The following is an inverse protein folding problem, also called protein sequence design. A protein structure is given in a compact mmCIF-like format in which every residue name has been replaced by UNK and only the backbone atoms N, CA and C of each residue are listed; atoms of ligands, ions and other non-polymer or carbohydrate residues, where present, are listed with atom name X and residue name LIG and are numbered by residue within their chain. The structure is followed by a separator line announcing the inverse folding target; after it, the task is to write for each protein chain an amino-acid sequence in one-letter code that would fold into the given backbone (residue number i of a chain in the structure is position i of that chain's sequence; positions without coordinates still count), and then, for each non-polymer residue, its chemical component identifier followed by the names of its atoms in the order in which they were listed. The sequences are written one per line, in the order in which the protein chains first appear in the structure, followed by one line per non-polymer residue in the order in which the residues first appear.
data_IF_534871824531
#
_entry.id   IF_534871824531
#
_cell.length_a   1.000
_cell.length_b   1.000
_cell.length_c   1.000
_cell.angle_alpha   90.00
_cell.angle_beta   90.00
_cell.angle_gamma   90.00
#
_symmetry.space_group_name_H-M   'P 1'
#
loop_
_entity.id
_entity.type
_entity.pdbx_description
1 polymer ?
#
# COMPACT_ATOMS: atom_id res chain seq x y z
N UNK A 1 7.22 -15.81 1.31
CA UNK A 1 5.30 -15.02 1.20
C UNK A 1 4.68 -16.72 1.61
N UNK A 2 4.56 -17.20 0.32
CA UNK A 2 3.25 -18.66 0.02
C UNK A 2 3.83 -19.50 1.11
N UNK A 3 5.27 -20.01 0.58
CA UNK A 3 5.21 -21.54 1.92
C UNK A 3 4.87 -21.22 3.46
N UNK A 4 5.37 -19.57 4.04
CA UNK A 4 5.58 -19.31 4.92
C UNK A 4 3.58 -19.02 5.41
N UNK A 5 3.16 -18.69 5.09
CA UNK A 5 1.58 -18.57 5.35
C UNK A 5 0.84 -19.35 4.38
N UNK A 6 1.40 -20.93 3.86
CA UNK A 6 0.85 -21.94 3.77
C UNK A 6 -0.18 -22.20 2.15
N UNK A 7 0.22 -21.02 1.67
CA UNK A 7 -0.39 -21.03 0.24
C UNK A 7 -0.24 -21.95 -0.70
N UNK A 8 1.08 -22.49 -0.53
CA UNK A 8 1.23 -24.00 -1.69
C UNK A 8 0.16 -25.32 -1.12
N UNK A 9 -0.72 -25.28 -0.37
CA UNK A 9 -1.24 -26.56 -0.33
C UNK A 9 -2.79 -26.03 -1.30
N UNK A 10 -3.03 -24.89 -0.65
CA UNK A 10 -4.12 -24.49 -1.31
C UNK A 10 -4.00 -24.21 -3.11
N UNK A 11 -2.76 -23.85 -3.23
CA UNK A 11 -2.93 -23.42 -5.16
C UNK A 11 -3.08 -25.02 -5.63
N UNK A 12 -2.96 -25.83 -5.13
CA UNK A 12 -2.99 -27.57 -5.71
C UNK A 12 -4.75 -27.39 -5.46
N UNK A 13 -5.85 -27.63 -4.25
CA UNK A 13 -6.80 -28.10 -4.01
C UNK A 13 -7.77 -26.91 -4.81
N UNK A 14 -7.67 -25.64 -4.88
CA UNK A 14 -8.00 -24.89 -5.47
C UNK A 14 -8.05 -24.49 -6.94
N UNK A 15 -6.97 -25.16 -7.16
CA UNK A 15 -6.10 -24.78 -9.18
C UNK A 15 -6.18 -23.34 -8.68
N UNK A 16 -5.38 -23.15 -8.65
CA UNK A 16 -4.98 -21.57 -8.68
C UNK A 16 -3.28 -21.30 -8.63
N UNK A 17 -3.33 -20.00 -9.53
CA UNK A 17 -1.94 -19.48 -9.54
C UNK A 17 -1.65 -18.70 -8.58
N UNK A 18 -0.09 -18.89 -7.74
CA UNK A 18 0.43 -18.28 -7.27
C UNK A 18 1.59 -17.03 -7.73
N UNK A 19 1.48 -16.20 -7.91
CA UNK A 19 2.33 -15.28 -8.64
C UNK A 19 2.81 -14.14 -7.30
N UNK A 20 4.49 -13.63 -7.97
CA UNK A 20 5.18 -12.93 -7.04
C UNK A 20 4.84 -11.85 -8.30
N UNK A 21 4.20 -10.74 -7.50
CA UNK A 21 4.04 -9.43 -8.36
C UNK A 21 5.46 -8.84 -8.67
N UNK A 22 6.79 -9.26 -7.79
CA UNK A 22 7.55 -8.81 -7.75
C UNK A 22 8.63 -8.89 -9.19
N UNK A 23 8.04 -10.18 -10.08
CA UNK A 23 8.62 -10.74 -10.75
C UNK A 23 7.92 -10.67 -11.83
N UNK A 24 6.63 -10.01 -12.24
CA UNK A 24 5.73 -9.58 -13.10
C UNK A 24 6.49 -8.47 -14.08
N UNK A 25 5.72 -8.83 -15.51
CA UNK A 25 6.12 -7.74 -16.06
C UNK A 25 5.53 -6.25 -15.53
N UNK A 26 5.67 -5.31 -16.00
CA UNK A 26 5.41 -4.24 -15.47
C UNK A 26 4.86 -3.18 -16.57
N UNK A 27 4.30 -2.40 -16.20
CA UNK A 27 3.43 -0.63 -16.63
C UNK A 27 3.90 0.46 -15.85
N UNK A 28 4.45 1.65 -16.55
CA UNK A 28 4.72 2.60 -15.51
C UNK A 28 3.22 3.59 -15.29
N UNK A 29 2.89 4.26 -13.88
CA UNK A 29 2.24 5.23 -13.87
C UNK A 29 2.90 6.21 -13.18
N UNK A 30 2.45 6.87 -13.72
CA UNK A 30 2.53 8.72 -13.05
C UNK A 30 1.80 8.71 -12.03
N UNK A 31 2.53 9.09 -11.18
CA UNK A 31 2.81 10.10 -9.80
C UNK A 31 3.59 11.32 -9.43
N UNK A 32 3.50 11.18 -8.37
CA UNK A 32 4.34 12.47 -7.70
C UNK A 32 5.40 12.58 -6.35
N UNK A 33 5.96 13.44 -6.48
CA UNK A 33 7.24 13.13 -5.86
C UNK A 33 6.67 14.31 -4.66
N UNK A 34 7.58 14.23 -3.46
CA UNK A 34 7.41 14.93 -2.62
C UNK A 34 7.42 16.92 -2.65
N UNK A 35 7.96 16.98 -3.89
CA UNK A 35 7.53 18.36 -4.45
C UNK A 35 6.17 18.48 -5.03
N UNK A 36 5.52 17.48 -5.71
CA UNK A 36 4.84 17.75 -6.60
C UNK A 36 4.93 17.47 -8.28
N UNK A 37 6.04 17.13 -8.69
CA UNK A 37 6.53 17.20 -9.73
C UNK A 37 6.34 15.76 -10.45
N UNK A 38 6.19 15.34 -11.25
CA UNK A 38 6.06 13.53 -11.72
C UNK A 38 6.76 12.89 -11.25
N UNK A 39 6.89 11.98 -11.16
CA UNK A 39 7.63 10.95 -11.23
C UNK A 39 6.79 9.75 -11.53
N UNK A 40 7.77 8.45 -11.80
CA UNK A 40 7.26 7.19 -12.51
C UNK A 40 7.28 6.17 -11.89
N UNK A 41 6.26 5.51 -11.49
CA UNK A 41 6.41 4.16 -10.37
C UNK A 41 5.64 2.86 -11.48
N UNK A 42 6.68 1.70 -11.02
CA UNK A 42 6.40 0.53 -11.85
C UNK A 42 5.27 -0.22 -10.87
N UNK A 43 3.82 -0.73 -11.43
CA UNK A 43 3.02 -1.39 -11.37
C UNK A 43 2.70 -2.58 -11.93
N UNK A 44 2.81 -4.08 -11.29
CA UNK A 44 2.51 -4.98 -12.01
C UNK A 44 1.56 -4.98 -13.25
N UNK A 45 1.57 -5.67 -14.15
CA UNK A 45 0.85 -5.72 -15.85
C UNK A 45 -0.08 -6.45 -15.30
N UNK A 46 0.39 -7.18 -14.96
CA UNK A 46 -0.90 -8.11 -15.07
C UNK A 46 -2.03 -7.86 -13.61
N UNK A 47 -2.32 -7.06 -12.84
CA UNK A 47 -2.82 -6.39 -11.61
C UNK A 47 -3.76 -5.17 -12.64
N UNK A 48 -3.01 -4.58 -13.23
CA UNK A 48 -3.49 -3.35 -14.01
C UNK A 48 -4.65 -4.09 -15.17
N UNK A 49 -4.19 -5.45 -16.06
CA UNK A 49 -4.72 -5.76 -17.34
C UNK A 49 -5.92 -6.47 -16.53
N UNK A 50 -6.08 -7.34 -15.16
CA UNK A 50 -7.19 -7.32 -14.94
C UNK A 50 -8.63 -7.49 -14.93
N UNK A 51 -9.01 -8.17 -15.57
CA UNK A 51 -10.88 -7.75 -16.00
C UNK A 51 -11.58 -7.60 -14.56
N UNK A 52 -11.24 -8.20 -13.79
CA UNK A 52 -11.68 -8.32 -11.77
C UNK A 52 -10.74 -8.00 -10.82
N UNK A 53 -10.59 -7.60 -10.21
CA UNK A 53 -9.82 -7.44 -9.08
C UNK A 53 -10.34 -7.59 -7.35
N UNK A 54 -10.29 -8.38 -6.54
CA UNK A 54 -10.37 -8.68 -5.00
C UNK A 54 -8.88 -8.44 -4.42
N UNK A 55 -9.74 -7.66 -3.56
CA UNK A 55 -8.40 -6.85 -2.33
C UNK A 55 -9.07 -7.70 -1.26
N UNK A 56 -8.05 -8.86 -0.93
CA UNK A 56 -8.18 -9.26 0.38
C UNK A 56 -7.27 -8.97 1.36
N UNK A 57 -7.62 -8.54 3.07
CA UNK A 57 -6.77 -8.26 3.49
C UNK A 57 -7.18 -7.87 5.17
N UNK A 58 -6.25 -7.68 6.20
CA UNK A 58 -6.79 -7.80 7.38
C UNK A 58 -6.80 -6.05 7.62
N UNK A 59 -7.93 -5.34 8.31
CA UNK A 59 -7.37 -3.81 8.53
C UNK A 59 -6.53 -3.71 9.22
N UNK A 60 -5.69 -2.41 9.64
CA UNK A 60 -4.62 -2.02 10.14
C UNK A 60 -4.42 -0.96 10.32
N UNK A 61 -4.08 -0.39 11.69
CA UNK A 61 -3.34 1.33 11.75
C UNK A 61 -2.04 1.16 10.84
N UNK A 62 -1.53 2.78 10.45
CA UNK A 62 -0.20 2.89 9.55
C UNK A 62 0.39 3.78 10.44
N UNK A 63 1.83 4.40 10.02
CA UNK A 63 2.36 5.31 9.99
C UNK A 63 2.06 6.72 9.10
N UNK A 64 1.46 6.21 8.18
CA UNK A 64 1.60 7.34 7.00
C UNK A 64 0.33 8.32 6.46
N UNK A 65 -0.65 7.04 6.45
CA UNK A 65 -1.71 7.43 5.91
C UNK A 65 -3.14 6.74 7.02
N UNK A 66 -2.92 7.14 8.56
CA UNK A 66 -3.64 6.38 9.42
C UNK A 66 -4.07 5.16 9.32
N UNK A 67 -4.62 4.13 8.26
CA UNK A 67 -5.08 2.99 8.38
C UNK A 67 -4.40 2.44 6.67
N UNK A 68 -4.14 1.19 6.86
CA UNK A 68 -4.52 0.32 5.23
C UNK A 68 -5.10 -0.55 5.35
N UNK A 69 -6.17 -0.37 4.57
CA UNK A 69 -7.66 -1.35 4.26
C UNK A 69 -7.04 -1.75 2.64
N UNK A 70 -8.59 -1.77 1.89
CA UNK A 70 -8.60 -2.97 0.33
C UNK A 70 -7.78 -2.07 -0.03
N UNK A 71 -8.10 -1.02 -0.61
CA UNK A 71 -7.15 0.12 -1.74
C UNK A 71 -5.70 0.24 -1.57
N UNK A 72 -5.00 0.48 -0.55
CA UNK A 72 -3.79 0.38 -0.36
C UNK A 72 -3.26 -1.03 -0.52
N UNK A 73 -3.99 -1.88 0.42
CA UNK A 73 -3.34 -3.46 -0.10
C UNK A 73 -2.75 -3.36 -1.66
N UNK A 74 -3.99 -3.38 -2.18
CA UNK A 74 -4.06 -3.49 -3.45
C UNK A 74 -2.99 -2.66 -4.51
N UNK A 75 -2.80 -0.98 -3.87
CA UNK A 75 -1.85 -0.11 -4.54
C UNK A 75 -0.47 -0.30 -4.46
N UNK A 76 -0.32 -0.77 -3.11
CA UNK A 76 1.16 -0.96 -2.79
C UNK A 76 1.56 -2.12 -3.07
N UNK A 77 0.54 -3.41 -2.91
CA UNK A 77 1.23 -4.33 -3.28
C UNK A 77 1.45 -4.85 -4.60
N UNK A 78 0.64 -4.14 -5.34
CA UNK A 78 1.27 -4.08 -6.84
C UNK A 78 2.19 -3.18 -7.16
N UNK A 79 3.12 -2.44 -6.76
CA UNK A 79 4.13 -2.22 -6.63
C UNK A 79 5.68 -2.91 -7.21
N UNK A 80 6.30 -2.79 -8.19
CA UNK A 80 7.19 -3.33 -8.18
C UNK A 80 9.08 -3.66 -7.24
N UNK A 81 9.11 -3.96 -7.03
CA UNK A 81 10.62 -3.87 -5.91
C UNK A 81 11.48 -4.94 -6.35
N UNK A 82 12.41 -3.91 -7.71
CA UNK A 82 13.46 -5.23 -7.71
C UNK A 82 14.52 -6.16 -6.92
N UNK A 83 14.05 -7.61 -7.12
CA UNK A 83 15.17 -8.14 -5.98
C UNK A 83 16.65 -8.18 -6.91
N UNK A 84 17.31 -7.67 -5.53
CA UNK A 84 18.34 -7.14 -5.31
C UNK A 84 19.70 -8.62 -5.83
N UNK A 85 19.58 -8.57 -7.54
CA UNK A 85 20.89 -9.21 -7.81
C UNK A 85 22.48 -8.45 -7.49
N UNK A 86 21.90 -7.25 -7.67
CA UNK A 86 23.28 -6.09 -6.93
C UNK A 86 24.02 -6.83 -5.61
N UNK A 87 22.98 -6.87 -4.86
CA UNK A 87 23.51 -7.12 -3.43
C UNK A 87 24.74 -8.47 -3.66
N UNK A 88 24.19 -9.56 -4.45
CA UNK A 88 24.77 -10.83 -4.33
C UNK A 88 26.47 -10.44 -5.11
N UNK A 89 26.33 -9.55 -6.32
CA UNK A 89 27.21 -9.55 -7.25
C UNK A 89 28.13 -8.12 -6.48
N UNK A 90 27.96 -7.02 -4.97
CA UNK A 90 28.90 -6.42 -4.56
C UNK A 90 28.94 -7.20 -3.71
N UNK A 91 27.99 -8.25 -2.71
CA UNK A 91 28.80 -8.56 -1.64
C UNK A 91 29.55 -10.37 -2.12
N UNK A 92 29.81 -10.60 -3.49
CA UNK A 92 30.76 -11.44 -4.05
C UNK A 92 32.20 -10.47 -4.36
N UNK A 93 32.17 -9.69 -5.05
CA UNK A 93 32.86 -8.55 -5.51
C UNK A 93 34.03 -8.23 -4.16
N UNK A 94 33.05 -7.80 -2.91
CA UNK A 94 33.41 -7.46 -1.63
C UNK A 94 34.39 -8.72 -0.80
N UNK A 95 33.94 -9.93 -0.99
CA UNK A 95 35.03 -10.81 -0.64
C UNK A 95 36.07 -11.10 -1.39
N UNK A 96 36.27 -10.80 -2.70
CA UNK A 96 37.00 -11.07 -3.40
C UNK A 96 38.19 -9.98 -3.91
N UNK A 97 37.98 -8.72 -3.33
CA UNK A 97 38.98 -7.95 -2.97
C UNK A 97 39.59 -7.93 -2.13
N UNK A 98 40.91 -7.95 -2.66
CA UNK A 98 42.02 -7.66 -1.14
C UNK A 98 41.86 -6.17 -0.80
N UNK A 99 42.44 -6.99 1.00
CA UNK A 99 42.05 -5.44 1.22
C UNK A 99 42.76 -3.83 1.04
N UNK A 100 44.26 -4.32 0.90
CA UNK A 100 44.55 -3.58 0.17
C UNK A 100 44.15 -2.26 -1.07
N UNK A 101 43.34 -3.44 -1.65
CA UNK A 101 42.14 -2.53 -2.72
C UNK A 101 40.64 -1.99 -2.36
N UNK A 102 40.91 -2.08 -0.87
CA UNK A 102 39.27 -1.85 -1.27
C UNK A 102 38.69 -0.30 -1.05
N UNK A 103 39.84 0.69 -1.07
CA UNK A 103 39.83 2.07 -1.29
C UNK A 103 40.22 2.72 -2.06
N UNK A 104 40.91 2.06 -3.61
CA UNK A 104 40.73 2.67 -4.93
C UNK A 104 40.08 2.98 -5.23
N UNK A 105 40.36 4.49 -5.90
CA UNK A 105 39.51 5.37 -7.17
C UNK A 105 39.05 4.21 -8.23
N UNK A 106 39.61 3.05 -8.33
CA UNK A 106 39.72 2.22 -9.46
C UNK A 106 38.53 1.26 -9.32
N UNK A 107 38.52 1.01 -8.56
CA UNK A 107 37.18 -0.10 -7.64
C UNK A 107 36.08 0.69 -6.93
N UNK A 108 36.38 2.25 -6.61
CA UNK A 108 34.67 2.99 -6.36
C UNK A 108 34.82 3.39 -7.98
N UNK A 109 34.89 3.57 -8.76
CA UNK A 109 34.70 3.39 -10.12
C UNK A 109 34.07 2.39 -11.07
N UNK A 110 34.54 1.10 -10.46
CA UNK A 110 33.44 0.05 -10.80
C UNK A 110 32.25 -0.96 -10.41
N UNK A 111 32.46 -0.23 -8.73
CA UNK A 111 31.35 0.04 -7.98
C UNK A 111 30.16 0.97 -8.89
N UNK A 112 30.30 2.15 -9.20
CA UNK A 112 29.56 3.39 -9.50
C UNK A 112 28.10 2.97 -10.65
N UNK A 113 28.43 2.25 -11.55
CA UNK A 113 27.33 1.49 -12.15
C UNK A 113 26.79 0.41 -11.80
N UNK A 114 27.54 -0.99 -10.77
CA UNK A 114 26.37 -1.23 -10.19
C UNK A 114 25.84 -0.94 -8.66
N UNK A 115 26.00 0.06 -8.43
CA UNK A 115 25.45 1.04 -7.54
C UNK A 115 24.16 2.22 -8.02
N UNK A 116 24.41 2.39 -9.63
CA UNK A 116 23.17 2.93 -10.08
C UNK A 116 22.76 1.71 -10.48
N UNK A 117 23.02 0.61 -10.69
CA UNK A 117 21.73 -0.53 -10.63
C UNK A 117 21.28 -1.18 -9.36
N UNK A 118 21.16 -0.19 -8.48
CA UNK A 118 20.75 -0.24 -6.89
C UNK A 118 19.42 -0.40 -7.53
N UNK A 119 18.93 -1.72 -6.77
CA UNK A 119 17.59 -2.13 -6.76
C UNK A 119 16.29 -1.34 -6.81
N UNK A 120 15.78 -0.73 -7.76
CA UNK A 120 15.12 0.11 -7.36
C UNK A 120 13.52 -0.33 -6.80
N UNK A 121 13.05 0.51 -5.50
CA UNK A 121 11.91 -0.22 -5.05
C UNK A 121 11.56 0.47 -4.90
N UNK A 122 9.73 0.80 -5.48
CA UNK A 122 8.62 1.27 -5.80
C UNK A 122 7.96 1.29 -5.01
N UNK A 123 7.83 0.19 -4.28
CA UNK A 123 7.12 0.45 -3.03
C UNK A 123 7.38 1.30 -1.97
N UNK A 124 8.66 1.58 -1.55
CA UNK A 124 9.71 3.03 -1.03
C UNK A 124 9.37 4.00 -1.33
N UNK A 125 9.63 3.93 -2.92
CA UNK A 125 9.23 5.53 -3.31
C UNK A 125 8.19 6.10 -3.44
N UNK A 126 6.97 5.43 -3.32
CA UNK A 126 5.86 6.42 -3.28
C UNK A 126 6.00 7.25 -1.82
N UNK A 127 6.71 6.57 -0.80
CA UNK A 127 6.47 7.10 0.35
C UNK A 127 7.39 9.02 0.55
N UNK A 128 6.85 9.55 0.11
CA UNK A 128 6.99 10.97 -0.01
C UNK A 128 6.72 11.65 0.79
N UNK A 129 6.02 11.54 1.96
CA UNK A 129 5.70 12.58 3.09
C UNK A 129 4.40 12.32 2.91
N UNK A 130 3.35 12.75 3.99
CA UNK A 130 1.71 12.48 4.08
C UNK A 130 1.64 13.28 2.77
N UNK A 131 1.81 14.33 2.21
CA UNK A 131 0.51 14.80 1.56
C UNK A 131 0.98 13.74 0.19
N UNK A 132 1.92 13.62 -0.35
CA UNK A 132 2.29 12.97 -1.55
C UNK A 132 2.15 11.26 -1.74
N UNK A 133 1.74 10.61 -0.45
CA UNK A 133 1.52 9.22 -0.32
C UNK A 133 -0.40 9.57 -0.32
N UNK A 134 -0.51 10.25 0.26
CA UNK A 134 -2.36 10.09 0.43
C UNK A 134 -2.76 10.45 -0.97
N UNK A 135 -1.86 11.71 -2.25
CA UNK A 135 -2.82 11.69 -2.96
C UNK A 135 -2.00 10.77 -4.02
N UNK A 136 -0.76 9.95 -4.11
CA UNK A 136 -0.55 9.28 -4.92
C UNK A 136 -1.33 7.61 -5.08
N UNK A 137 -1.55 7.26 -3.79
CA UNK A 137 -3.02 6.30 -3.45
C UNK A 137 -4.00 6.47 -4.21
N UNK A 138 -4.77 7.86 -4.36
CA UNK A 138 -5.77 8.47 -4.59
C UNK A 138 -5.40 8.30 -6.41
N UNK A 139 -4.31 8.32 -6.73
CA UNK A 139 -3.77 8.32 -8.43
C UNK A 139 -3.97 6.99 -8.27
N UNK A 140 -3.40 5.94 -7.52
CA UNK A 140 -3.46 4.51 -7.94
C UNK A 140 -4.90 3.96 -7.80
N UNK A 141 -5.52 4.42 -7.21
CA UNK A 141 -6.98 4.44 -7.44
C UNK A 141 -7.94 4.34 -8.57
N UNK A 142 -7.38 5.35 -9.34
CA UNK A 142 -8.46 5.63 -10.55
C UNK A 142 -7.48 4.21 -11.83
N UNK A 143 -5.93 3.67 -11.42
CA UNK A 143 -5.86 2.96 -11.71
C UNK A 143 -6.21 0.92 -11.75
N UNK A 144 -6.16 1.13 -10.47
CA UNK A 144 -6.23 -0.34 -9.34
C UNK A 144 -7.19 -0.38 -8.89
N UNK A 145 -7.84 0.37 -8.28
CA UNK A 145 -9.21 -0.05 -7.51
C UNK A 145 -9.98 -1.22 -7.23
N UNK A 146 -9.77 -1.97 -6.31
CA UNK A 146 -10.57 -3.21 -6.48
C UNK A 146 -12.20 -2.93 -7.00
N UNK A 147 -12.54 -4.31 -7.42
CA UNK A 147 -13.61 -4.28 -7.81
C UNK A 147 -14.46 -5.31 -7.02
N UNK A 148 -13.69 -5.86 -5.86
CA UNK A 148 -14.37 -6.80 -4.79
C UNK A 148 -13.67 -6.33 -3.70
N UNK A 149 -13.61 -5.29 -2.58
CA UNK A 149 -12.98 -5.15 -1.29
C UNK A 149 -13.80 -6.41 -0.39
N UNK A 150 -12.71 -7.23 0.03
CA UNK A 150 -12.76 -7.81 1.43
C UNK A 150 -11.74 -8.00 2.98
N UNK A 151 -12.46 -7.01 3.45
CA UNK A 151 -11.56 -6.28 4.76
C UNK A 151 -12.04 -7.77 5.99
N UNK A 152 -10.88 -8.45 5.95
CA UNK A 152 -10.97 -9.85 6.63
C UNK A 152 -10.15 -9.44 8.38
N UNK A 153 -11.48 -8.78 9.50
CA UNK A 153 -11.10 -8.77 10.67
C UNK A 153 -10.63 -9.29 11.50
N UNK A 154 -11.20 -10.91 11.02
CA UNK A 154 -10.66 -11.64 11.99
C UNK A 154 -9.43 -11.66 13.55
N UNK A 155 -8.64 -11.10 12.74
CA UNK A 155 -7.66 -10.38 13.60
C UNK A 155 -6.96 -9.33 12.67
N UNK A 156 -6.92 -7.87 13.44
CA UNK A 156 -6.90 -6.66 12.92
C UNK A 156 -5.71 -5.94 13.62
N UNK A 157 -4.81 -4.77 13.51
CA UNK A 157 -3.86 -4.65 14.48
C UNK A 157 -3.93 -2.81 14.39
N UNK A 158 -3.42 -2.74 15.67
CA UNK A 158 -3.54 -1.28 16.05
C UNK A 158 -2.15 -0.75 16.71
N UNK A 159 -2.30 0.39 17.18
CA UNK A 159 -0.95 1.17 17.54
C UNK A 159 0.06 1.43 16.40
N UNK A 160 1.33 1.09 16.45
CA UNK A 160 2.45 1.42 15.59
C UNK A 160 2.55 0.30 14.92
N UNK A 161 1.30 0.26 13.51
CA UNK A 161 1.63 -0.35 12.53
C UNK A 161 2.15 0.09 10.89
N UNK A 162 2.65 -0.52 10.25
CA UNK A 162 2.19 -1.60 9.82
C UNK A 162 2.81 -2.81 10.52
N UNK A 163 4.17 -2.32 10.98
CA UNK A 163 5.40 -3.25 11.05
C UNK A 163 5.31 -3.78 12.81
N UNK A 164 5.18 -2.75 13.34
CA UNK A 164 5.04 -2.32 15.66
C UNK A 164 3.95 -2.32 16.03
N UNK A 165 2.72 -2.92 15.49
CA UNK A 165 1.85 -2.68 15.78
C UNK A 165 0.96 -3.94 16.67
N UNK A 166 -0.30 -3.82 17.69
CA UNK A 166 -0.73 -4.69 18.25
C UNK A 166 -2.10 -6.06 17.49
N UNK A 167 -1.98 -6.59 17.08
CA UNK A 167 -3.14 -7.57 17.46
C UNK A 167 -3.90 -7.41 17.99
N UNK A 168 -5.40 -7.62 16.96
CA UNK A 168 -6.80 -7.23 17.76
C UNK A 168 -7.93 -8.17 17.36
N UNK A 169 -7.69 -9.11 18.08
CA UNK A 169 -9.29 -10.06 17.97
C UNK A 169 -10.33 -9.56 17.26
N UNK A 170 -10.83 -9.09 16.43
CA UNK A 170 -11.87 -7.94 16.31
C UNK A 170 -12.93 -9.16 15.49
N UNK A 171 -12.62 -10.41 14.74
CA UNK A 171 -13.94 -10.86 14.02
C UNK A 171 -14.94 -10.43 13.59
N UNK A 172 -14.69 -9.15 12.94
CA UNK A 172 -15.85 -9.11 11.99
C UNK A 172 -14.94 -9.30 10.49
N UNK A 173 -16.11 -8.83 9.25
CA UNK A 173 -15.43 -9.29 8.26
C UNK A 173 -16.43 -8.24 7.31
N UNK A 174 -15.89 -7.42 6.29
CA UNK A 174 -16.49 -6.25 5.85
C UNK A 174 -16.23 -6.35 4.15
N UNK A 175 -17.67 -6.40 3.10
CA UNK A 175 -17.50 -6.54 1.62
C UNK A 175 -17.87 -5.72 1.55
N UNK A 176 -17.46 -5.39 -0.22
CA UNK A 176 -18.30 -4.74 -0.63
C UNK A 176 -17.85 -4.67 -2.60
N UNK A 177 -18.55 -4.42 -3.29
CA UNK A 177 -18.07 -3.72 -4.54
C UNK A 177 -17.72 -2.35 -5.11
N UNK A 178 -18.13 -1.72 -3.78
CA UNK A 178 -17.18 -0.51 -3.75
C UNK A 178 -16.46 -0.01 -2.68
N UNK A 179 -15.17 -0.62 -3.03
CA UNK A 179 -14.10 -0.55 -2.43
C UNK A 179 -13.68 0.61 -1.82
N UNK A 180 -14.20 2.12 -1.60
CA UNK A 180 -14.45 3.04 -1.12
C UNK A 180 -15.20 2.78 0.32
N UNK A 181 -16.34 2.36 0.07
CA UNK A 181 -18.06 2.47 0.62
C UNK A 181 -17.29 1.25 1.93
N UNK A 182 -16.53 0.10 1.16
CA UNK A 182 -16.08 -0.69 2.38
C UNK A 182 -14.79 -0.01 3.40
N UNK A 183 -13.82 0.67 2.57
CA UNK A 183 -12.90 1.27 2.86
C UNK A 183 -13.24 2.30 4.52
N UNK A 184 -14.32 3.60 4.03
CA UNK A 184 -14.82 3.98 4.48
C UNK A 184 -15.77 4.01 5.72
N UNK A 185 -16.84 2.67 5.64
CA UNK A 185 -17.28 1.98 6.91
C UNK A 185 -16.30 1.80 7.69
N UNK A 186 -14.90 0.58 6.99
CA UNK A 186 -14.00 -0.13 8.16
C UNK A 186 -13.58 1.33 8.97
N UNK A 187 -12.70 2.04 8.23
CA UNK A 187 -12.06 3.28 9.02
C UNK A 187 -12.98 3.45 9.86
N UNK A 188 -14.11 4.44 9.88
CA UNK A 188 -15.16 4.09 10.86
C UNK A 188 -15.28 3.24 12.30
N UNK A 189 -15.71 2.57 11.61
CA UNK A 189 -15.58 1.11 12.44
C UNK A 189 -14.37 0.67 13.42
N UNK A 190 -13.20 1.06 13.24
CA UNK A 190 -12.17 1.52 14.22
C UNK A 190 -12.24 2.24 14.47
N UNK A 191 -12.48 3.39 14.52
CA UNK A 191 -12.84 4.64 15.52
C UNK A 191 -12.01 5.68 14.97
N UNK A 192 -11.86 5.76 13.73
CA UNK A 192 -11.09 7.08 13.09
C UNK A 192 -12.47 7.61 12.33
N UNK A 193 -12.23 8.95 11.66
CA UNK A 193 -13.13 9.77 10.98
C UNK A 193 -12.61 9.12 9.50
N UNK A 194 -13.38 8.76 8.55
CA UNK A 194 -12.56 8.81 7.00
C UNK A 194 -12.34 9.96 6.51
N UNK A 195 -13.00 10.91 6.77
CA UNK A 195 -12.77 12.60 6.04
C UNK A 195 -11.56 13.15 6.74
N UNK A 196 -10.45 12.25 7.82
CA UNK A 196 -8.92 12.60 8.17
C UNK A 196 -8.57 11.95 7.33
N UNK A 197 -8.70 11.22 6.61
CA UNK A 197 -8.00 9.70 6.23
C UNK A 197 -7.66 10.08 4.59
N UNK A 198 -6.47 10.93 4.29
CA UNK A 198 -6.34 11.60 2.83
C UNK A 198 -6.65 10.96 1.69
N UNK A 199 -6.25 9.79 1.56
CA UNK A 199 -6.84 9.08 0.36
C UNK A 199 -7.87 8.54 -0.14
N UNK A 200 -8.65 8.43 1.62
CA UNK A 200 -10.27 8.49 1.31
C UNK A 200 -10.98 9.65 1.21
N UNK A 201 -10.52 10.35 1.73
CA UNK A 201 -11.30 11.49 1.20
C UNK A 201 -10.83 11.96 -0.41
N UNK A 202 -9.56 12.19 -1.16
CA UNK A 202 -9.53 12.10 -2.75
C UNK A 202 -10.23 11.60 -3.12
N UNK A 203 -10.59 9.86 -3.09
CA UNK A 203 -11.42 9.31 -3.49
C UNK A 203 -12.83 9.88 -3.73
N UNK A 204 -13.38 10.19 -2.64
CA UNK A 204 -14.79 10.71 -1.77
C UNK A 204 -14.86 12.24 -2.75
N UNK A 205 -13.93 13.08 -2.74
CA UNK A 205 -14.08 14.23 -3.95
C UNK A 205 -14.59 14.28 -4.83
N UNK A 206 -13.46 13.05 -5.40
CA UNK A 206 -13.53 12.68 -7.09
C UNK A 206 -14.29 11.87 -7.55
N UNK A 207 -15.27 11.24 -6.63
CA UNK A 207 -16.30 10.05 -6.61
C UNK A 207 -16.00 8.97 -7.64
N UNK A 208 -14.70 8.12 -6.79
CA UNK A 208 -14.54 6.72 -7.18
C UNK A 208 -15.39 5.85 -6.16
N UNK A 209 -16.27 6.12 -5.73
CA UNK A 209 -17.38 5.38 -4.60
C UNK A 209 -18.46 6.17 -4.04
N UNK A 210 -18.66 5.66 -2.75
CA UNK A 210 -19.77 6.34 -1.73
C UNK A 210 -18.51 6.40 -0.87
N UNK A 211 -18.27 7.99 -0.28
CA UNK A 211 -17.40 7.90 0.90
C UNK A 211 -17.95 8.74 1.85
N UNK A 212 -19.30 8.94 1.67
CA UNK A 212 -20.58 9.47 3.08
C UNK A 212 -21.10 8.17 3.47
N UNK A 213 -21.07 8.18 5.07
CA UNK A 213 -21.10 7.01 5.63
C UNK A 213 -22.44 6.84 5.62
N UNK A 214 -23.43 7.72 5.41
CA UNK A 214 -25.11 8.21 5.49
C UNK A 214 -25.76 7.21 4.34
N UNK A 215 -24.73 7.50 3.06
CA UNK A 215 -25.11 6.80 1.90
C UNK A 215 -24.84 4.90 1.58
N UNK A 216 -23.79 4.68 2.49
CA UNK A 216 -23.58 3.49 2.80
C UNK A 216 -24.74 2.38 3.30
N UNK A 217 -25.11 1.91 2.51
CA UNK A 217 -26.53 1.00 2.77
C UNK A 217 -25.91 -0.91 3.21
N UNK A 218 -25.91 -0.74 4.72
CA UNK A 218 -25.01 -1.91 5.37
C UNK A 218 -25.94 -3.24 5.62
N UNK A 219 -25.96 -4.13 4.74
CA UNK A 219 -26.69 -5.66 5.23
C UNK A 219 -25.69 -6.61 6.00
N UNK A 220 -26.17 -6.66 7.07
CA UNK A 220 -25.42 -8.00 8.06
C UNK A 220 -26.08 -8.52 9.30
N UNK A 221 -25.84 -9.32 9.66
CA UNK A 221 -26.20 -9.83 11.01
C UNK A 221 -25.97 -9.29 12.07
N UNK A 222 -25.03 -8.01 12.30
CA UNK A 222 -25.05 -7.27 13.48
C UNK A 222 -24.88 -5.94 13.33
N UNK A 223 -25.51 -4.89 13.55
CA UNK A 223 -24.81 -3.61 13.72
C UNK A 223 -23.74 -3.05 13.34
N UNK A 224 -23.42 -2.03 12.66
CA UNK A 224 -22.03 -1.25 12.51
C UNK A 224 -21.67 -0.67 14.15
N UNK A 225 -22.30 -0.21 14.79
CA UNK A 225 -22.38 0.57 16.17
C UNK A 225 -21.43 -0.56 16.73
N UNK A 226 -22.68 -2.26 16.97
CA UNK A 226 -22.46 -2.58 17.90
C UNK A 226 -20.63 -3.81 17.57
N UNK A 227 -20.62 -3.48 15.98
CA UNK A 227 -18.30 -3.89 15.45
C UNK A 227 -17.75 -2.95 15.78
N UNK A 228 -18.35 -1.71 16.08
CA UNK A 228 -17.34 -0.28 15.97
C UNK A 228 -16.15 -0.81 17.74
N UNK A 229 -14.90 -1.15 17.45
CA UNK A 229 -13.91 -0.38 18.23
C UNK A 229 -13.14 0.63 18.34
N UNK A 230 -12.57 1.43 19.44
CA UNK A 230 -11.55 2.41 19.38
C UNK A 230 -10.38 1.63 19.49
N UNK A 231 -9.88 1.70 17.65
CA UNK A 231 -8.26 1.42 17.72
C UNK A 231 -7.14 2.65 18.29
N UNK A 232 -6.10 1.94 18.82
CA UNK A 232 -5.07 2.97 19.21
C UNK A 232 -4.57 3.16 18.11
N UNK A 233 -4.32 4.53 17.68
CA UNK A 233 -3.80 5.35 16.51
C UNK A 233 -2.22 4.89 16.59
N UNK A 234 -1.49 5.05 15.52
CA UNK A 234 0.11 5.15 15.63
C UNK A 234 0.51 6.38 16.41
N UNK A 235 1.78 6.18 16.97
CA UNK A 235 2.61 7.29 17.47
C UNK A 235 2.27 8.18 17.04
N UNK A 236 2.68 8.57 15.75
CA UNK A 236 3.01 9.59 14.59
C UNK A 236 1.36 10.27 14.29
N UNK A 237 0.35 9.65 14.54
CA UNK A 237 -1.30 10.08 13.93
C UNK A 237 -1.15 11.34 13.92
N UNK A 238 -1.06 12.20 14.84
CA UNK A 238 -0.99 13.58 14.79
C UNK A 238 -0.47 14.32 13.56
N UNK A 239 1.03 13.73 13.15
CA UNK A 239 1.00 14.27 11.74
C UNK A 239 0.60 14.06 10.50
N UNK A 240 0.43 12.30 10.46
CA UNK A 240 -0.36 11.80 9.38
C UNK A 240 -1.84 12.87 8.84
N UNK A 241 -1.92 13.68 9.96
CA UNK A 241 -3.47 14.83 9.45
C UNK A 241 -2.99 15.65 8.51
N UNK A 242 -1.14 15.97 8.24
CA UNK A 242 -1.04 16.77 7.59
C UNK A 242 -0.99 16.50 6.17
N UNK A 243 -1.77 15.68 6.03
CA UNK A 243 -1.91 14.94 4.32
C UNK A 243 -2.04 16.20 3.72
N UNK A 244 -3.46 17.04 3.81
CA UNK A 244 -3.89 18.81 3.15
C UNK A 244 -3.07 19.05 2.51
N UNK A 245 -3.25 19.22 1.09
CA UNK A 245 -2.25 19.94 0.23
C UNK A 245 -2.84 21.38 0.02
N UNK A 246 -2.52 22.55 0.17
CA UNK A 246 -2.92 23.97 -0.35
C UNK A 246 -4.05 24.30 -1.55
N UNK A 247 -5.11 24.63 -1.56
CA UNK A 247 -5.90 25.24 -2.68
C UNK A 247 -4.96 25.54 -4.24
N UNK A 248 -3.99 26.28 -4.03
CA UNK A 248 -3.22 26.22 -5.20
C UNK A 248 -2.43 24.89 -5.67
N UNK A 249 -1.98 24.05 -5.04
CA UNK A 249 -1.42 23.01 -5.24
C UNK A 249 -2.51 21.98 -5.31
N UNK A 250 -3.48 21.83 -5.08
CA UNK A 250 -5.26 21.24 -5.35
C UNK A 250 -5.54 21.21 -6.93
N UNK A 251 -5.33 22.35 -7.79
CA UNK A 251 -5.65 22.86 -9.04
C UNK A 251 -5.04 22.55 -9.89
N UNK A 252 -3.89 22.20 -9.51
CA UNK A 252 -2.89 21.70 -10.37
C UNK A 252 -2.41 20.41 -10.49
N UNK A 253 -2.68 19.48 -9.59
CA UNK A 253 -2.54 17.83 -9.37
C UNK A 253 -3.79 17.60 -9.30
N UNK A 254 -5.36 17.91 -9.03
CA UNK A 254 -6.01 16.96 -9.01
C UNK A 254 -7.31 17.10 -10.09
#
# INVERSE_FOLDING_TARGET
GFRNFGYLPLAREYDVLLMDLNRDEWVEVELLDRHFRPMKLRVSKTVVESDFRIAVGPPKTHDTVVVTLSLKNIAVGSLIRDQSAGSALISLARRLTPSWLANSPLVERLKAPVTTAVSRNDKVAIHQGYQAINLNLYRLACVLAPHLSVIDGFEAMEGDGPTGGTPVPWRIAVASTDFLAADVLTAHLMGFDPDEIGYLYYCKVKGLGVGDLERIEVVGNISPEECRRQFRPHSGYLRQLEWKISPSIWRNVL
#
